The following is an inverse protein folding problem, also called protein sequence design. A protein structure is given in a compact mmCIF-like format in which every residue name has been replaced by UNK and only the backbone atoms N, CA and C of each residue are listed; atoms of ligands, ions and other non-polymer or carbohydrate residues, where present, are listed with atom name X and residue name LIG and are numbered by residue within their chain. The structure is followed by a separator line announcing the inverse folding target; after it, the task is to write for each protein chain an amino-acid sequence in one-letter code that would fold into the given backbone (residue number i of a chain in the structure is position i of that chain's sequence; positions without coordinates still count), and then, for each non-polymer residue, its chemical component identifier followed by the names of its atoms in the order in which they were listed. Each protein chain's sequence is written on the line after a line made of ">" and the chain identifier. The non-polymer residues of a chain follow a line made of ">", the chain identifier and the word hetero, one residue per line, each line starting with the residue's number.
data_IF_966016713389
#
_entry.id   IF_966016713389
#
_cell.length_a   1.000
_cell.length_b   1.000
_cell.length_c   1.000
_cell.angle_alpha   90.00
_cell.angle_beta   90.00
_cell.angle_gamma   90.00
#
_symmetry.space_group_name_H-M   'P 1'
#
loop_
_entity.id
_entity.type
_entity.pdbx_description
1 polymer ?
#
# COMPACT_ATOMS: atom_id res chain seq x y z
N UNK A 1 17.22 7.95 14.01
CA UNK A 1 17.44 8.16 12.52
C UNK A 1 16.62 6.88 12.11
N UNK A 2 15.47 7.07 11.52
CA UNK A 2 14.52 5.61 11.24
C UNK A 2 15.46 4.67 9.75
N UNK A 3 15.24 3.84 10.24
CA UNK A 3 15.58 2.78 9.05
C UNK A 3 14.89 3.20 7.81
N UNK A 4 15.33 3.71 6.99
CA UNK A 4 14.49 3.34 5.74
C UNK A 4 14.86 2.53 5.10
N UNK A 5 14.17 0.59 5.22
CA UNK A 5 14.61 0.15 4.16
C UNK A 5 14.03 0.06 3.32
N UNK A 6 15.31 -0.13 2.53
CA UNK A 6 15.23 0.03 1.02
C UNK A 6 14.64 -1.08 0.35
N UNK A 7 13.37 -0.76 0.01
CA UNK A 7 12.31 -1.87 -0.52
C UNK A 7 12.39 -1.50 -2.08
N UNK A 8 13.07 -2.95 -2.51
CA UNK A 8 13.53 -2.48 -4.14
C UNK A 8 12.66 -2.72 -4.93
N UNK A 9 11.23 -3.48 -4.58
CA UNK A 9 9.97 -2.94 -5.47
C UNK A 9 9.45 -1.68 -5.50
N UNK A 10 9.28 -1.16 -4.20
CA UNK A 10 8.80 0.85 -4.22
C UNK A 10 9.84 1.28 -5.23
N UNK A 11 10.77 1.45 -5.15
CA UNK A 11 12.23 2.03 -6.16
C UNK A 11 11.96 1.50 -7.31
N UNK A 12 11.55 0.57 -7.82
CA UNK A 12 11.12 -0.13 -9.16
C UNK A 12 9.55 0.32 -9.43
N UNK A 13 8.75 0.27 -8.54
CA UNK A 13 7.66 0.72 -9.18
C UNK A 13 7.70 2.60 -9.26
N UNK A 14 8.58 2.98 -8.63
CA UNK A 14 8.61 4.72 -8.42
C UNK A 14 9.37 4.83 -9.68
N UNK A 15 10.52 4.46 -10.55
CA UNK A 15 11.06 4.46 -11.65
C UNK A 15 9.83 3.98 -12.75
N UNK A 16 9.55 3.17 -12.84
CA UNK A 16 8.28 2.74 -14.14
C UNK A 16 7.41 3.85 -13.97
N UNK A 17 6.80 4.56 -12.74
CA UNK A 17 5.61 5.99 -12.77
C UNK A 17 6.96 7.42 -13.26
N UNK A 18 8.00 7.29 -12.86
CA UNK A 18 8.49 8.23 -13.22
C UNK A 18 8.75 8.07 -14.98
N UNK A 19 8.31 6.96 -15.62
CA UNK A 19 8.86 6.61 -17.28
C UNK A 19 7.68 7.07 -17.88
N UNK A 20 6.45 7.02 -16.93
CA UNK A 20 5.08 7.36 -17.69
C UNK A 20 4.23 6.49 -17.12
N UNK A 21 4.61 5.47 -16.90
CA UNK A 21 3.79 3.93 -16.53
C UNK A 21 2.12 4.41 -15.98
N UNK A 22 1.12 3.79 -16.61
CA UNK A 22 0.05 4.17 -15.71
C UNK A 22 0.02 3.19 -14.68
N UNK A 23 -0.84 3.15 -13.97
CA UNK A 23 -0.78 2.79 -12.79
C UNK A 23 -1.38 1.14 -12.87
N UNK A 24 -2.18 0.46 -13.94
CA UNK A 24 -2.53 -0.62 -14.35
C UNK A 24 -1.47 -1.19 -14.77
N UNK A 25 -0.78 -0.49 -16.03
CA UNK A 25 0.42 -1.29 -16.57
C UNK A 25 1.38 -1.49 -15.42
N UNK A 26 1.92 -0.28 -14.47
CA UNK A 26 2.66 -0.78 -13.37
C UNK A 26 2.45 -2.30 -12.79
N UNK A 27 0.74 -2.41 -12.21
CA UNK A 27 0.48 -3.20 -11.59
C UNK A 27 0.60 -4.88 -12.52
N UNK A 28 0.31 -4.46 -13.53
CA UNK A 28 0.60 -5.89 -14.68
C UNK A 28 1.90 -6.40 -15.09
N UNK A 29 2.82 -5.61 -15.02
CA UNK A 29 4.32 -5.61 -14.78
C UNK A 29 4.89 -6.19 -13.57
N UNK A 30 4.63 -6.02 -12.62
CA UNK A 30 5.08 -6.48 -11.14
C UNK A 30 3.93 -7.29 -10.81
N UNK A 31 3.43 -8.10 -11.15
CA UNK A 31 1.99 -8.96 -10.96
C UNK A 31 1.12 -9.23 -9.38
N UNK A 32 1.04 -7.44 -9.36
CA UNK A 32 0.30 -6.59 -8.04
C UNK A 32 -0.76 -6.40 -8.53
N UNK A 33 -1.68 -6.39 -7.17
CA UNK A 33 -3.18 -5.88 -7.45
C UNK A 33 -2.98 -3.82 -7.56
N UNK A 34 -3.67 -3.60 -8.21
CA UNK A 34 -3.58 -1.96 -8.24
C UNK A 34 -3.48 -1.26 -7.22
N UNK A 35 -3.86 -1.45 -6.14
CA UNK A 35 -4.36 -1.28 -4.65
C UNK A 35 -3.03 -1.28 -3.86
N UNK A 36 -2.29 -2.61 -4.29
CA UNK A 36 -0.68 -2.48 -3.69
C UNK A 36 0.01 -1.52 -4.45
N UNK A 37 -0.20 -1.15 -5.79
CA UNK A 37 0.68 -0.04 -6.27
C UNK A 37 0.02 1.31 -5.97
N UNK A 38 -0.81 1.70 -6.05
CA UNK A 38 -1.42 2.54 -4.69
C UNK A 38 -0.92 2.93 -3.35
N UNK A 39 -0.61 1.55 -2.91
CA UNK A 39 0.00 1.74 -1.27
C UNK A 39 1.67 2.01 -1.31
N UNK A 40 2.05 1.69 -2.26
CA UNK A 40 3.39 1.73 -2.78
C UNK A 40 3.79 3.11 -2.92
N UNK A 41 2.98 3.87 -3.89
CA UNK A 41 2.72 5.25 -4.10
C UNK A 41 2.45 6.20 -3.19
N UNK A 42 1.73 5.84 -1.89
CA UNK A 42 1.56 6.61 -0.86
C UNK A 42 2.75 6.58 0.28
N UNK A 43 2.85 5.11 -0.06
CA UNK A 43 4.30 5.16 1.16
C UNK A 43 5.52 5.35 0.35
N UNK A 44 5.49 6.02 -0.90
CA UNK A 44 6.95 6.62 -1.20
C UNK A 44 6.58 8.20 -1.27
N UNK A 45 5.73 8.68 -0.56
CA UNK A 45 4.77 10.23 -0.21
C UNK A 45 4.65 10.63 -1.75
N UNK A 46 4.00 10.11 -3.01
CA UNK A 46 3.27 10.46 -3.88
C UNK A 46 2.15 10.89 -3.71
N UNK A 47 1.58 12.16 -3.28
CA UNK A 47 0.26 12.54 -3.22
C UNK A 47 -0.95 12.29 -4.35
N UNK A 48 -2.03 11.60 -4.24
CA UNK A 48 -3.14 11.84 -4.55
C UNK A 48 -3.90 12.69 -4.20
N UNK A 49 -4.45 13.68 -5.84
CA UNK A 49 -5.31 14.52 -5.90
C UNK A 49 -6.68 14.25 -5.88
N UNK A 50 -6.97 13.12 -4.96
CA UNK A 50 -8.17 12.49 -4.57
C UNK A 50 -9.07 13.16 -3.57
N UNK A 51 -9.84 13.80 -2.99
CA UNK A 51 -10.76 14.45 -2.01
C UNK A 51 -10.64 13.26 -0.74
N UNK A 52 -11.02 12.30 -1.05
CA UNK A 52 -10.88 10.84 -0.35
C UNK A 52 -9.46 10.94 0.77
N UNK A 53 -8.54 11.13 -0.60
CA UNK A 53 -6.87 10.79 -0.02
C UNK A 53 -6.64 11.51 0.91
N UNK A 54 -7.09 13.21 0.56
CA UNK A 54 -6.77 14.47 1.27
C UNK A 54 -7.31 14.00 2.60
N UNK A 55 -8.52 13.84 2.30
CA UNK A 55 -9.50 13.66 4.12
C UNK A 55 -8.80 12.34 4.79
N UNK A 56 -8.65 11.10 4.20
CA UNK A 56 -8.23 10.06 5.13
C UNK A 56 -6.63 10.63 5.85
N UNK A 57 -5.76 11.26 4.85
CA UNK A 57 -4.41 11.79 5.17
C UNK A 57 -4.29 12.90 6.45
N UNK A 58 -5.27 13.81 5.91
CA UNK A 58 -5.16 15.22 7.23
C UNK A 58 -6.05 14.41 8.51
N UNK A 59 -6.97 13.60 8.40
CA UNK A 59 -7.30 13.02 9.65
C UNK A 59 -6.23 11.78 10.52
N UNK A 60 -5.63 11.42 9.10
CA UNK A 60 -4.13 10.57 10.06
C UNK A 60 -3.47 11.16 10.30
N UNK A 61 -2.82 12.28 9.76
CA UNK A 61 -1.91 13.23 10.80
C UNK A 61 -2.44 13.92 11.94
N UNK A 62 -3.66 14.37 12.12
CA UNK A 62 -3.67 14.38 13.27
C UNK A 62 -4.22 13.71 14.49
N UNK A 63 -3.77 12.07 13.88
CA UNK A 63 -4.00 10.70 15.04
C UNK A 63 -4.78 9.92 15.04
N UNK A 64 -5.60 10.51 14.43
CA UNK A 64 -7.06 9.14 14.17
C UNK A 64 -6.39 7.80 13.93
N UNK A 65 -7.46 6.75 14.25
CA UNK A 65 -7.10 5.89 13.84
C UNK A 65 -8.08 5.63 12.47
N UNK A 66 -7.58 4.33 11.71
CA UNK A 66 -8.29 4.24 10.30
C UNK A 66 -9.89 3.57 11.08
N UNK A 67 -10.29 3.20 12.05
CA UNK A 67 -11.53 3.25 12.25
C UNK A 67 -12.31 4.03 12.58
N UNK A 68 -11.47 5.26 13.32
CA UNK A 68 -11.86 6.52 13.26
C UNK A 68 -12.43 7.32 12.33
N UNK A 69 -11.52 7.07 11.48
CA UNK A 69 -11.12 8.07 10.41
C UNK A 69 -13.03 7.42 9.53
N UNK A 70 -12.38 6.02 9.53
CA UNK A 70 -13.78 5.25 8.71
C UNK A 70 -15.17 5.66 8.88
N UNK A 71 -15.98 5.86 10.35
CA UNK A 71 -16.50 6.12 10.72
C UNK A 71 -17.07 7.35 10.76
N UNK A 72 -16.27 8.35 11.31
CA UNK A 72 -16.15 9.92 10.90
C UNK A 72 -16.67 10.61 9.20
N UNK A 73 -16.05 9.31 8.47
CA UNK A 73 -16.34 10.03 7.23
C UNK A 73 -17.42 9.25 6.36
N UNK A 74 -17.71 8.33 6.71
CA UNK A 74 -18.54 7.05 6.35
C UNK A 74 -18.04 6.65 5.51
N UNK A 75 -16.85 5.97 5.68
CA UNK A 75 -16.36 5.46 4.51
C UNK A 75 -16.08 3.30 5.05
N UNK A 76 -15.73 2.93 3.92
CA UNK A 76 -15.69 1.25 4.85
C UNK A 76 -13.94 1.24 4.89
N UNK A 77 -13.46 0.65 6.43
CA UNK A 77 -12.45 0.77 7.18
C UNK A 77 -11.25 -0.28 5.68
N UNK A 78 -11.58 -0.63 5.00
CA UNK A 78 -10.77 -1.51 3.89
C UNK A 78 -10.89 -0.18 3.01
N UNK A 79 -11.20 0.83 2.36
CA UNK A 79 -11.26 1.80 1.56
C UNK A 79 -10.36 3.23 2.63
N UNK A 80 -10.11 3.16 3.66
CA UNK A 80 -9.26 4.06 4.36
C UNK A 80 -8.38 3.87 4.27
N UNK A 81 -8.30 2.00 4.94
CA UNK A 81 -6.60 1.51 4.99
C UNK A 81 -6.29 1.12 3.39
N UNK A 82 -6.89 1.68 2.22
CA UNK A 82 -6.20 1.62 1.25
C UNK A 82 -6.00 2.99 0.84
N UNK A 83 -6.15 3.90 1.07
CA UNK A 83 -5.44 5.20 1.04
C UNK A 83 -4.55 5.98 2.82
N UNK A 84 -3.92 5.11 3.17
CA UNK A 84 -2.80 4.78 4.69
C UNK A 84 -1.52 4.55 4.41
N UNK A 85 -0.67 4.95 4.99
CA UNK A 85 1.04 3.71 4.68
C UNK A 85 1.12 2.84 4.95
N UNK A 86 1.32 1.79 3.94
CA UNK A 86 1.23 0.42 4.36
C UNK A 86 2.21 0.31 5.78
N UNK A 87 1.71 -0.23 6.64
CA UNK A 87 2.24 -0.33 7.92
C UNK A 87 2.88 -2.20 7.92
N UNK A 88 1.71 -2.95 7.13
CA UNK A 88 2.19 -4.38 7.70
C UNK A 88 3.05 -4.45 6.51
N UNK A 89 4.59 -5.77 6.81
CA UNK A 89 5.39 -6.40 6.33
C UNK A 89 5.89 -5.63 4.98
N UNK A 90 6.72 -4.56 4.60
CA UNK A 90 7.24 -4.66 3.46
C UNK A 90 7.45 -5.98 2.28
N UNK A 91 6.74 -6.21 1.43
CA UNK A 91 6.85 -7.03 0.54
C UNK A 91 8.48 -7.40 0.11
N UNK A 92 8.74 -8.47 0.63
CA UNK A 92 10.64 -8.83 -0.37
C UNK A 92 11.93 -8.04 0.75
N UNK A 93 10.93 -8.01 2.18
CA UNK A 93 12.21 -8.77 3.49
C UNK A 93 12.37 -10.32 3.41
N UNK A 94 13.26 -10.70 2.68
CA UNK A 94 14.06 -11.92 2.52
C UNK A 94 13.46 -12.91 3.93
N UNK A 95 13.09 -12.09 4.76
CA UNK A 95 12.40 -12.36 6.03
C UNK A 95 11.37 -12.99 6.10
N UNK A 96 10.11 -13.67 5.71
CA UNK A 96 8.68 -13.99 5.53
C UNK A 96 8.43 -14.58 6.46
N UNK A 97 7.97 -14.31 7.41
CA UNK A 97 7.39 -14.72 8.29
C UNK A 97 6.34 -16.09 8.55
N UNK A 98 6.37 -16.66 9.28
CA UNK A 98 6.66 -18.76 8.46
C UNK A 98 4.38 -18.32 8.56
N UNK A 99 4.16 -17.56 8.79
CA UNK A 99 2.22 -17.03 8.98
C UNK A 99 1.67 -17.02 7.68
N UNK A 100 2.93 -16.08 6.84
CA UNK A 100 3.08 -15.64 5.20
C UNK A 100 2.98 -16.86 4.27
N UNK A 101 3.82 -17.45 4.71
CA UNK A 101 4.26 -18.56 3.87
C UNK A 101 3.34 -19.86 4.52
N UNK A 102 2.80 -20.09 4.95
CA UNK A 102 1.59 -21.11 5.40
C UNK A 102 0.33 -20.31 4.65
N UNK A 103 0.04 -19.29 4.72
CA UNK A 103 -1.24 -18.57 4.17
C UNK A 103 -0.98 -18.66 2.49
N UNK A 104 0.08 -18.11 2.35
CA UNK A 104 0.82 -18.84 1.00
C UNK A 104 0.44 -20.62 0.23
N UNK A 105 0.89 -21.49 0.97
CA UNK A 105 1.01 -22.78 1.04
C UNK A 105 -0.94 -23.09 0.54
N UNK A 106 -1.52 -22.44 1.80
CA UNK A 106 -3.04 -23.21 1.64
C UNK A 106 -3.83 -22.26 0.20
N UNK A 107 -3.48 -21.03 0.19
CA UNK A 107 -4.14 -20.67 -1.22
C UNK A 107 -3.58 -21.08 -2.19
N UNK A 108 -2.57 -22.11 -2.48
CA UNK A 108 -2.23 -22.97 -3.87
C UNK A 108 -2.99 -24.08 -3.58
N UNK A 109 -2.95 -24.95 -2.50
CA UNK A 109 -4.00 -25.98 -2.39
C UNK A 109 -5.46 -25.80 -2.87
N UNK A 110 -5.60 -24.68 -2.96
CA UNK A 110 -7.11 -24.08 -2.74
C UNK A 110 -7.90 -23.89 -4.74
N UNK A 111 -6.40 -23.90 -5.16
CA UNK A 111 -7.12 -23.78 -6.72
C UNK A 111 -6.84 -25.28 -7.26
#
# INVERSE_FOLDING_TARGET
>A
MGVIVKNTILEDVLACHNKGWNNQEIANNFGISSVKVRKLFITAGITFTSKTYELVTAMHKRGYSAAEIAAKCNLSITTVIAYLPYSRCIYDLEDVSADCLYKRVWRQAKK
#
